data_IF_563718411066
#
_entry.id   IF_563718411066
#
_cell.length_a   1.000
_cell.length_b   1.000
_cell.length_c   1.000
_cell.angle_alpha   90.00
_cell.angle_beta   90.00
_cell.angle_gamma   90.00
#
_symmetry.space_group_name_H-M   'P 1'
#
loop_
_entity.id
_entity.type
_entity.pdbx_description
1 polymer ?
#
# COMPACT_ATOMS: atom_id res chain seq x y z
N UNK A 1 -6.24 -16.47 -1.05
CA UNK A 1 -6.55 -16.20 -2.95
C UNK A 1 -5.35 -17.23 -2.58
N UNK A 2 -5.16 -18.57 -3.16
CA UNK A 2 -3.86 -19.24 -3.68
C UNK A 2 -2.86 -18.27 -4.65
N UNK A 3 -1.50 -19.03 -4.75
CA UNK A 3 -0.68 -18.24 -5.57
C UNK A 3 -1.17 -18.06 -7.34
N UNK A 4 -1.92 -19.27 -7.62
CA UNK A 4 -2.44 -18.89 -9.00
C UNK A 4 -3.24 -17.75 -9.04
N UNK A 5 -4.59 -18.04 -8.23
CA UNK A 5 -5.36 -16.40 -8.50
C UNK A 5 -4.50 -15.41 -8.02
N UNK A 6 -3.53 -15.14 -7.58
CA UNK A 6 -2.89 -13.95 -7.00
C UNK A 6 -1.92 -13.60 -8.76
N UNK A 7 -1.73 -14.15 -9.26
CA UNK A 7 -1.19 -14.09 -10.75
C UNK A 7 -1.53 -13.96 -11.62
N UNK A 8 -3.21 -14.66 -11.58
CA UNK A 8 -3.78 -14.02 -12.66
C UNK A 8 -4.81 -13.47 -12.10
N UNK A 9 -4.88 -12.23 -11.50
CA UNK A 9 -5.45 -11.10 -10.55
C UNK A 9 -4.39 -10.59 -11.23
N UNK A 10 -3.17 -10.04 -10.53
CA UNK A 10 -2.34 -9.34 -10.64
C UNK A 10 -1.58 -9.30 -12.50
N UNK A 11 -2.38 -10.40 -13.28
CA UNK A 11 -1.59 -9.78 -14.75
C UNK A 11 -2.36 -9.03 -15.42
N UNK A 12 -3.72 -8.40 -14.68
CA UNK A 12 -4.06 -7.11 -15.35
C UNK A 12 -3.60 -5.87 -15.34
N UNK A 13 -3.69 -5.41 -16.16
CA UNK A 13 -2.54 -3.72 -16.22
C UNK A 13 -3.38 -2.74 -15.34
N UNK A 14 -4.74 -3.23 -14.95
CA UNK A 14 -5.54 -2.32 -14.45
C UNK A 14 -6.44 -2.76 -13.67
N UNK A 15 -6.12 -2.14 -12.04
CA UNK A 15 -6.63 -3.63 -11.21
C UNK A 15 -7.57 -2.18 -9.89
N UNK A 16 -8.39 -2.46 -9.34
CA UNK A 16 -9.23 -1.44 -8.29
C UNK A 16 -9.46 -2.89 -7.13
N UNK A 17 -8.65 -2.70 -5.63
CA UNK A 17 -9.35 -3.06 -4.56
C UNK A 17 -10.40 -2.76 -3.56
N UNK A 18 -11.25 -2.60 -4.19
CA UNK A 18 -12.28 -1.65 -3.51
C UNK A 18 -12.83 -2.63 -2.05
N UNK A 19 -13.24 -1.98 -1.45
CA UNK A 19 -14.28 -2.48 0.38
C UNK A 19 -12.81 -3.69 1.14
N UNK A 20 -11.60 -3.03 0.97
CA UNK A 20 -10.84 -3.85 1.32
C UNK A 20 -10.85 -3.62 3.25
N UNK A 21 -10.40 -4.36 4.26
CA UNK A 21 -10.01 -3.93 4.79
C UNK A 21 -8.53 -3.62 5.50
N UNK A 22 -7.39 -3.52 6.46
CA UNK A 22 -6.86 -2.83 6.37
C UNK A 22 -5.71 -4.24 6.59
N UNK A 23 -5.55 -5.13 6.95
CA UNK A 23 -5.05 -6.53 6.67
C UNK A 23 -4.77 -6.42 5.76
N UNK A 24 -6.26 -6.77 4.58
CA UNK A 24 -6.40 -6.83 2.86
C UNK A 24 -5.23 -5.96 2.32
N UNK A 25 -5.39 -4.62 2.72
CA UNK A 25 -4.45 -3.54 2.20
C UNK A 25 -3.18 -4.27 2.58
N UNK A 26 -2.31 -4.66 3.29
CA UNK A 26 -1.28 -4.88 4.11
C UNK A 26 -0.78 -6.36 3.09
N UNK A 27 -1.86 -7.34 2.91
CA UNK A 27 -1.61 -8.38 1.99
C UNK A 27 -1.55 -8.14 0.77
N UNK A 28 -1.64 -6.91 0.11
CA UNK A 28 -2.24 -6.71 -1.45
C UNK A 28 -0.38 -6.29 -1.27
N UNK A 29 0.39 -5.64 -0.96
CA UNK A 29 1.43 -5.18 -1.16
C UNK A 29 2.22 -6.25 -0.65
N UNK A 30 2.62 -7.22 -0.02
CA UNK A 30 3.11 -8.42 0.28
C UNK A 30 3.15 -9.29 -0.94
N UNK A 31 2.04 -9.12 -1.51
CA UNK A 31 1.73 -10.38 -2.76
C UNK A 31 2.63 -9.90 -4.05
N UNK A 32 2.38 -7.93 -4.12
CA UNK A 32 3.22 -7.44 -5.00
C UNK A 32 4.81 -7.74 -4.51
N UNK A 33 4.93 -7.34 -3.52
CA UNK A 33 6.41 -7.51 -3.09
C UNK A 33 7.22 -9.43 -3.61
N UNK A 34 6.11 -10.11 -2.97
CA UNK A 34 6.34 -11.46 -3.09
C UNK A 34 6.78 -11.89 -4.84
N UNK A 35 6.30 -11.10 -5.73
CA UNK A 35 6.06 -11.10 -6.91
C UNK A 35 7.82 -10.37 -7.31
N UNK A 36 8.54 -9.80 -6.55
CA UNK A 36 9.58 -9.03 -7.32
C UNK A 36 9.38 -7.85 -7.19
N UNK A 37 8.50 -7.21 -7.57
CA UNK A 37 7.82 -6.02 -7.43
C UNK A 37 8.46 -4.88 -6.74
N UNK A 38 8.55 -3.82 -6.62
CA UNK A 38 9.08 -2.73 -6.10
C UNK A 38 7.90 -1.57 -5.88
N UNK A 39 7.18 -1.49 -4.32
CA UNK A 39 5.88 -1.37 -4.33
C UNK A 39 6.03 -0.09 -3.22
N UNK A 40 5.81 1.01 -4.08
CA UNK A 40 5.31 2.12 -3.09
C UNK A 40 4.04 2.70 -2.48
N UNK A 41 3.61 2.89 -1.59
CA UNK A 41 2.29 3.10 -0.95
C UNK A 41 1.93 3.93 -0.35
N UNK A 42 1.02 5.49 -1.25
CA UNK A 42 0.56 6.40 -0.83
C UNK A 42 -0.50 5.80 0.25
N UNK A 43 -0.44 6.96 1.00
CA UNK A 43 -1.54 6.54 2.26
C UNK A 43 -1.92 8.12 3.05
N UNK A 44 -2.75 8.22 3.54
CA UNK A 44 -3.41 9.48 4.21
C UNK A 44 -4.19 9.19 5.65
N UNK A 45 -4.55 7.83 6.05
CA UNK A 45 -5.19 7.27 7.17
C UNK A 45 -4.60 6.56 8.24
N UNK A 46 -4.66 6.58 9.43
CA UNK A 46 -4.23 5.63 10.25
C UNK A 46 -4.11 4.15 9.74
N UNK A 47 -5.52 3.69 9.15
CA UNK A 47 -5.71 2.61 8.50
C UNK A 47 -4.50 2.05 7.63
N UNK A 48 -3.95 3.25 6.93
CA UNK A 48 -3.49 2.77 5.73
C UNK A 48 -1.62 2.31 6.41
N UNK A 49 -1.02 2.83 7.68
CA UNK A 49 -0.20 2.92 8.38
C UNK A 49 0.45 1.34 8.28
N UNK A 50 0.20 -0.15 8.62
CA UNK A 50 0.37 -1.29 8.30
C UNK A 50 1.09 -1.35 6.91
N UNK A 51 0.42 -1.00 5.50
CA UNK A 51 0.88 -0.94 4.58
C UNK A 51 1.82 -0.17 3.99
N UNK A 52 1.97 1.39 4.56
CA UNK A 52 2.83 2.19 4.89
C UNK A 52 4.36 1.67 5.00
N UNK A 53 4.16 1.20 6.03
CA UNK A 53 5.44 0.69 6.92
C UNK A 53 5.84 -0.37 5.87
N UNK A 54 4.97 -1.36 5.19
CA UNK A 54 5.13 -2.98 4.77
C UNK A 54 6.02 -2.00 3.27
N UNK A 55 5.41 -1.24 2.34
CA UNK A 55 5.94 -1.10 1.46
C UNK A 55 7.35 -0.72 1.35
N UNK A 56 7.78 -0.75 0.16
CA UNK A 56 9.41 -0.16 -0.48
C UNK A 56 9.52 1.12 0.33
N UNK A 57 8.46 1.59 -0.27
CA UNK A 57 8.73 3.26 0.22
C UNK A 57 6.98 3.79 0.22
N UNK A 58 7.00 4.30 1.83
CA UNK A 58 6.07 4.91 2.41
C UNK A 58 5.51 5.84 2.26
N UNK A 59 4.32 6.64 1.41
CA UNK A 59 4.24 8.55 1.16
C UNK A 59 3.30 8.54 1.71
N UNK A 60 3.39 9.34 2.65
CA UNK A 60 2.44 9.73 3.36
C UNK A 60 2.46 11.79 2.68
N UNK A 61 1.07 12.11 2.92
CA UNK A 61 0.99 13.83 2.41
C UNK A 61 0.47 14.39 3.70
N UNK A 62 0.93 15.91 3.25
CA UNK A 62 0.67 16.87 4.71
C UNK A 62 -0.48 17.09 5.51
N UNK A 63 -1.51 16.80 4.57
CA UNK A 63 -2.84 16.73 4.80
C UNK A 63 -3.30 15.58 5.89
N UNK A 64 -2.39 14.70 5.79
CA UNK A 64 -2.93 13.36 6.14
C UNK A 64 -2.67 13.20 7.98
N UNK A 65 -3.36 11.87 8.37
CA UNK A 65 -3.61 11.94 9.39
C UNK A 65 -1.95 11.95 10.43
N UNK A 66 -1.86 12.50 11.66
CA UNK A 66 -0.30 12.21 12.19
C UNK A 66 0.45 10.89 12.13
N UNK A 67 -0.43 9.84 12.16
CA UNK A 67 0.22 9.25 12.70
C UNK A 67 0.50 7.81 11.17
N UNK A 68 -0.14 8.60 10.26
CA UNK A 68 0.04 8.27 9.08
C UNK A 68 1.80 8.95 8.63
N UNK A 69 1.80 10.50 8.97
CA UNK A 69 3.42 11.09 8.28
C UNK A 69 4.17 10.21 8.91
N UNK A 70 3.98 9.96 10.57
CA UNK A 70 5.36 9.50 11.85
C UNK A 70 5.63 7.97 10.68
N UNK A 71 4.54 7.30 9.84
CA UNK A 71 4.42 5.97 9.29
C UNK A 71 5.12 5.71 8.07
N UNK A 72 5.06 7.36 7.60
CA UNK A 72 6.01 7.16 6.21
C UNK A 72 7.14 7.27 5.94
N UNK A 73 7.95 6.93 4.68
CA UNK A 73 9.19 7.65 4.81
C UNK A 73 9.89 8.44 4.26
N UNK A 74 8.92 9.38 3.44
CA UNK A 74 8.34 10.43 2.70
C UNK A 74 7.22 11.42 3.15
N UNK A 75 7.50 12.52 3.17
CA UNK A 75 5.78 13.05 3.25
C UNK A 75 6.27 13.91 2.06
N UNK A 76 5.20 14.19 0.91
CA UNK A 76 4.61 14.97 0.67
C UNK A 76 4.00 16.60 0.91
N UNK A 77 4.50 17.41 0.54
CA UNK A 77 3.89 18.63 1.21
C UNK A 77 3.66 19.08 -0.31
N UNK A 78 2.53 20.37 0.04
CA UNK A 78 1.37 21.05 -1.18
C UNK A 78 1.96 22.38 -1.72
N UNK A 79 3.27 22.59 -1.23
CA UNK A 79 3.71 24.06 -1.73
C UNK A 79 3.57 24.27 -2.52
#
# INVERSE_FOLDING_TARGET
MDDFLWDWVLSHQELVFARISPEQKLRIVSEFQRRAEIVAVTGTRAKDVPALKCAHLGIAIESGAEVSKEAGDMILLDN
#
